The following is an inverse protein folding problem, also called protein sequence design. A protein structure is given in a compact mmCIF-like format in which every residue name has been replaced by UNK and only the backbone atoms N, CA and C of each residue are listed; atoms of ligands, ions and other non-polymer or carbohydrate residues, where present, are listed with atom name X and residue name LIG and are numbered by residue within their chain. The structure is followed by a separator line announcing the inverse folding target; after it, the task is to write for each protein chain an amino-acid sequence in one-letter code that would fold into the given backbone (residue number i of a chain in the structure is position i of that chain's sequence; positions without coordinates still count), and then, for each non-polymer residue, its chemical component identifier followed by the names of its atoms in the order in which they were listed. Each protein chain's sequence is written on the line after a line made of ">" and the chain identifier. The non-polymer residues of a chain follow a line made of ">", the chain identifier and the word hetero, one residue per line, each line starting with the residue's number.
data_IF_331869390226
#
_entry.id   IF_331869390226
#
_cell.length_a   1.000
_cell.length_b   1.000
_cell.length_c   1.000
_cell.angle_alpha   90.00
_cell.angle_beta   90.00
_cell.angle_gamma   90.00
#
_symmetry.space_group_name_H-M   'P 1'
#
loop_
_entity.id
_entity.type
_entity.pdbx_description
1 polymer ?
#
# COMPACT_ATOMS: atom_id res chain seq x y z
N UNK A 1 12.56 1.45 45.24
CA UNK A 1 11.19 0.82 45.22
C UNK A 1 11.24 0.73 43.51
N UNK A 2 10.81 -0.05 43.11
CA UNK A 2 10.69 -0.23 41.51
C UNK A 2 9.70 0.87 41.42
N UNK A 3 9.53 1.97 40.50
CA UNK A 3 8.50 3.33 40.05
C UNK A 3 7.77 2.04 38.47
N UNK A 4 6.91 1.41 38.94
CA UNK A 4 6.05 1.19 37.64
C UNK A 4 5.38 2.06 37.37
N UNK A 5 6.07 2.51 35.58
CA UNK A 5 5.74 2.97 34.32
C UNK A 5 4.81 2.57 33.71
N UNK A 6 3.27 2.90 33.98
CA UNK A 6 2.63 2.27 33.14
C UNK A 6 2.26 3.33 31.99
N UNK A 7 2.62 2.43 30.76
CA UNK A 7 2.47 2.54 29.52
C UNK A 7 0.99 2.53 29.38
N UNK A 8 -0.05 3.46 28.81
CA UNK A 8 -1.46 3.88 28.35
C UNK A 8 -1.43 3.80 26.60
N UNK A 9 -1.44 3.04 26.13
CA UNK A 9 -1.94 2.87 24.70
C UNK A 9 -2.90 2.35 24.03
N UNK A 10 -3.54 3.40 24.26
CA UNK A 10 -5.24 3.62 23.76
C UNK A 10 -5.46 3.14 22.18
N UNK A 11 -6.04 2.46 22.12
CA UNK A 11 -6.59 2.15 20.63
C UNK A 11 -7.49 3.30 20.09
N UNK A 12 -7.19 4.55 19.08
CA UNK A 12 -7.77 5.25 18.21
C UNK A 12 -8.76 4.57 17.49
N UNK A 13 -9.84 4.70 17.49
CA UNK A 13 -10.83 4.40 16.66
C UNK A 13 -11.41 5.65 16.15
N UNK A 14 -11.92 5.03 14.54
CA UNK A 14 -12.53 6.37 13.67
C UNK A 14 -11.99 6.07 11.92
N UNK A 15 -11.95 7.12 11.28
CA UNK A 15 -11.33 7.49 10.26
C UNK A 15 -10.24 8.95 10.49
N UNK A 16 -9.25 8.30 9.56
CA UNK A 16 -8.31 9.59 9.04
C UNK A 16 -9.42 10.95 9.14
N UNK A 17 -8.94 12.05 9.70
CA UNK A 17 -10.05 13.51 9.01
C UNK A 17 -9.31 13.33 7.94
N UNK A 18 -10.14 13.78 7.27
CA UNK A 18 -9.82 14.22 5.62
C UNK A 18 -8.81 15.17 5.44
N UNK A 19 -8.26 16.45 6.25
CA UNK A 19 -7.66 17.34 6.12
C UNK A 19 -6.77 16.94 6.58
N UNK A 20 -6.24 15.94 7.45
CA UNK A 20 -5.13 14.78 8.27
C UNK A 20 -4.77 14.21 7.02
N UNK A 21 -5.40 13.52 5.58
CA UNK A 21 -5.20 12.73 4.54
C UNK A 21 -4.74 13.02 3.76
N UNK A 22 -5.25 14.41 3.45
CA UNK A 22 -5.01 14.84 1.89
C UNK A 22 -3.31 15.52 2.08
N UNK A 23 -3.07 16.17 3.45
CA UNK A 23 -1.86 15.86 3.98
C UNK A 23 -0.86 14.67 3.54
N UNK A 24 -1.30 13.85 4.04
CA UNK A 24 -0.49 12.60 3.92
C UNK A 24 -0.21 12.24 2.63
N UNK A 25 -1.19 12.81 1.38
CA UNK A 25 -0.94 12.37 0.23
C UNK A 25 -0.35 13.41 -0.75
N UNK A 26 -0.43 14.57 -0.11
CA UNK A 26 0.89 15.77 -0.38
C UNK A 26 2.06 15.41 -0.18
N UNK A 27 2.26 14.71 1.30
CA UNK A 27 3.50 14.37 1.92
C UNK A 27 4.52 13.01 1.02
N UNK A 28 3.15 12.20 0.61
CA UNK A 28 3.81 10.56 0.23
C UNK A 28 3.89 10.94 -1.46
N UNK A 29 3.53 12.15 -1.95
CA UNK A 29 4.00 12.50 -2.93
C UNK A 29 5.04 12.89 -3.49
N UNK A 30 5.44 13.76 -2.13
CA UNK A 30 6.90 14.58 -2.35
C UNK A 30 8.24 13.21 -2.09
N UNK A 31 7.83 12.44 -1.16
CA UNK A 31 8.54 11.43 -0.80
C UNK A 31 9.18 10.76 -1.37
N UNK A 32 7.70 9.81 -2.31
CA UNK A 32 7.61 8.86 -3.44
C UNK A 32 8.54 9.51 -4.63
N UNK A 33 8.48 10.53 -5.13
CA UNK A 33 9.08 11.50 -5.71
C UNK A 33 10.04 11.40 -5.90
N UNK A 34 10.84 11.72 -4.87
CA UNK A 34 12.32 12.09 -4.51
C UNK A 34 12.96 10.76 -3.85
N UNK A 35 12.23 9.17 -3.81
CA UNK A 35 13.16 8.18 -3.89
C UNK A 35 13.16 7.39 -5.43
N UNK A 36 12.36 7.94 -6.04
CA UNK A 36 11.94 7.76 -7.41
C UNK A 36 13.15 8.34 -8.20
N UNK A 37 13.10 9.24 -8.13
CA UNK A 37 14.51 10.39 -8.27
C UNK A 37 15.91 9.89 -8.10
N UNK A 38 16.04 9.32 -7.84
CA UNK A 38 17.45 9.07 -6.53
C UNK A 38 17.52 7.53 -6.57
N UNK A 39 16.43 6.47 -6.61
CA UNK A 39 16.56 5.34 -6.37
C UNK A 39 15.95 4.35 -7.98
N UNK A 40 15.20 4.88 -8.39
CA UNK A 40 14.25 4.00 -9.36
C UNK A 40 12.83 3.99 -8.86
N UNK A 41 12.02 3.74 -9.76
CA UNK A 41 11.22 2.56 -9.19
C UNK A 41 11.04 1.26 -7.91
N UNK A 42 12.34 0.54 -8.87
CA UNK A 42 12.77 -0.48 -8.11
C UNK A 42 13.00 -0.05 -6.34
N UNK A 43 14.01 1.22 -6.47
CA UNK A 43 14.38 1.30 -5.07
C UNK A 43 13.06 2.04 -4.35
N UNK A 44 12.14 2.44 -4.82
CA UNK A 44 10.44 2.72 -4.20
C UNK A 44 10.13 1.47 -3.69
N UNK A 45 9.68 0.58 -4.50
CA UNK A 45 9.13 -0.92 -4.24
C UNK A 45 10.23 -1.78 -3.29
N UNK A 46 11.54 -1.54 -3.19
CA UNK A 46 11.90 -2.47 -2.53
C UNK A 46 12.24 -1.76 -1.40
N UNK A 47 11.79 -0.72 -0.59
CA UNK A 47 11.64 0.31 0.23
C UNK A 47 10.82 -0.35 1.13
N UNK A 48 8.80 0.08 0.32
CA UNK A 48 7.95 -0.17 0.45
C UNK A 48 7.43 -2.10 0.98
N UNK A 49 8.50 -2.83 0.71
CA UNK A 49 8.65 -4.23 0.87
C UNK A 49 9.26 -4.08 2.15
N UNK A 50 10.08 -3.58 2.38
CA UNK A 50 10.82 -3.40 3.99
C UNK A 50 9.92 -2.89 4.87
N UNK A 51 9.13 -3.44 5.72
CA UNK A 51 8.26 -3.34 6.75
C UNK A 51 9.00 -2.36 7.99
N UNK A 52 10.09 -1.90 8.15
CA UNK A 52 10.53 -1.27 8.65
C UNK A 52 10.55 0.17 8.48
N UNK A 53 11.01 0.18 6.75
CA UNK A 53 10.44 1.26 6.18
C UNK A 53 9.33 2.23 6.09
N UNK A 54 8.34 0.86 5.71
CA UNK A 54 6.74 1.27 5.54
C UNK A 54 6.28 1.74 6.88
N UNK A 55 6.50 0.93 7.82
CA UNK A 55 6.22 1.85 9.31
C UNK A 55 6.60 3.28 9.46
N UNK A 56 8.14 2.97 9.45
CA UNK A 56 8.55 4.75 9.56
C UNK A 56 7.91 5.63 8.66
N UNK A 57 7.61 5.33 7.90
CA UNK A 57 7.00 6.36 6.29
C UNK A 57 5.38 6.45 6.70
N UNK A 58 5.07 5.40 7.36
CA UNK A 58 3.22 5.48 8.01
C UNK A 58 3.22 6.42 8.88
N UNK A 59 4.24 6.19 10.09
CA UNK A 59 4.83 7.52 11.41
C UNK A 59 5.06 8.42 10.43
N UNK A 60 5.68 8.89 9.57
CA UNK A 60 6.09 10.46 8.88
C UNK A 60 4.87 10.59 8.22
N UNK A 61 3.96 10.10 7.74
CA UNK A 61 2.67 10.83 7.26
C UNK A 61 1.73 10.98 7.98
N UNK A 62 2.21 11.03 9.34
CA UNK A 62 1.22 11.62 10.23
C UNK A 62 0.13 10.49 11.05
N UNK A 63 0.65 9.37 11.18
CA UNK A 63 -0.23 8.45 11.68
C UNK A 63 0.40 7.85 12.85
N UNK A 64 -0.01 7.38 13.88
CA UNK A 64 0.40 6.48 15.24
C UNK A 64 0.80 5.28 14.78
N UNK A 65 1.81 4.86 15.46
CA UNK A 65 2.02 2.98 15.36
C UNK A 65 0.88 2.03 15.69
N UNK A 66 0.40 2.47 16.75
CA UNK A 66 -0.62 2.12 17.16
C UNK A 66 -2.10 1.76 16.75
N UNK A 67 -1.84 2.86 15.61
CA UNK A 67 -3.56 2.79 15.35
C UNK A 67 -3.77 2.00 14.00
N UNK A 68 -5.14 1.33 14.29
CA UNK A 68 -6.00 0.03 14.06
C UNK A 68 -5.76 0.69 12.14
N UNK A 69 -5.71 1.77 12.25
CA UNK A 69 -5.94 1.94 10.42
C UNK A 69 -4.30 2.17 9.69
N UNK A 70 -3.05 2.05 10.42
CA UNK A 70 -1.83 2.56 9.85
C UNK A 70 -1.46 1.79 8.54
N UNK A 71 -1.58 0.58 8.21
CA UNK A 71 -1.46 0.02 6.94
C UNK A 71 -2.17 0.49 5.89
N UNK A 72 -3.70 0.69 6.00
CA UNK A 72 -4.73 0.49 4.99
C UNK A 72 -4.80 2.35 4.62
N UNK A 73 -4.22 3.02 5.73
CA UNK A 73 -4.47 4.59 5.29
C UNK A 73 -2.78 5.18 4.95
N UNK A 74 -2.19 4.15 4.75
CA UNK A 74 -0.76 4.49 4.17
C UNK A 74 -0.69 3.91 3.14
N UNK A 75 -1.23 2.94 2.63
CA UNK A 75 -1.66 2.49 1.28
C UNK A 75 -2.86 3.36 0.72
N UNK A 76 -3.50 4.19 1.43
CA UNK A 76 -4.26 4.54 0.56
C UNK A 76 -4.18 5.86 0.19
N UNK A 77 -3.28 6.73 1.37
CA UNK A 77 -2.46 7.67 0.62
C UNK A 77 -1.50 7.29 -0.11
N UNK A 78 -0.76 6.55 -0.05
CA UNK A 78 0.04 6.06 -1.45
C UNK A 78 -0.69 5.93 -3.16
N UNK A 79 -1.69 5.12 -2.93
CA UNK A 79 -2.77 5.28 -4.03
C UNK A 79 -2.96 6.48 -4.70
N UNK A 80 -3.11 7.61 -3.82
CA UNK A 80 -3.60 8.65 -4.51
C UNK A 80 -1.98 9.66 -4.92
N UNK A 81 -1.46 9.68 -4.14
CA UNK A 81 -0.18 10.32 -4.30
C UNK A 81 0.49 9.82 -5.40
N UNK A 82 0.82 8.94 -5.79
CA UNK A 82 1.49 8.00 -6.92
C UNK A 82 0.35 8.08 -8.50
N UNK A 83 1.15 8.74 -8.86
CA UNK A 83 0.03 9.44 -10.81
C UNK A 83 1.10 7.94 -11.37
N UNK A 84 0.19 7.01 -11.89
CA UNK A 84 0.92 6.02 -12.53
C UNK A 84 1.81 6.49 -14.44
N UNK A 85 1.25 7.73 -14.64
CA UNK A 85 1.17 8.32 -15.79
C UNK A 85 2.82 8.99 -15.41
N UNK A 86 2.92 9.99 -14.64
CA UNK A 86 3.79 10.18 -13.97
C UNK A 86 5.06 9.24 -13.52
N UNK A 87 5.13 8.64 -12.61
CA UNK A 87 5.24 7.74 -12.55
C UNK A 87 6.11 6.36 -13.01
N UNK A 88 4.95 5.55 -14.01
CA UNK A 88 4.98 4.84 -14.35
C UNK A 88 4.65 3.56 -13.09
N UNK A 89 4.29 3.65 -12.13
CA UNK A 89 4.09 2.74 -10.74
C UNK A 89 2.62 2.85 -10.80
N UNK A 90 2.09 1.50 -10.48
CA UNK A 90 0.24 1.12 -10.48
C UNK A 90 0.13 0.90 -8.94
N UNK A 91 -0.73 1.74 -8.54
CA UNK A 91 -1.29 1.08 -6.87
C UNK A 91 -2.58 0.80 -7.25
N UNK A 92 -2.77 -0.62 -7.05
CA UNK A 92 -4.01 -1.40 -6.82
C UNK A 92 -4.61 -2.24 -5.69
N UNK A 93 -6.17 -1.91 -5.84
CA UNK A 93 -7.05 -2.71 -4.47
C UNK A 93 -6.40 -1.70 -3.38
N UNK A 94 -7.10 -1.81 -2.09
CA UNK A 94 -7.27 -0.57 -0.97
C UNK A 94 -7.85 -1.89 -0.07
N UNK A 95 -8.80 -0.74 0.53
CA UNK A 95 -9.36 -1.51 2.18
C UNK A 95 -10.94 -2.25 1.68
N UNK A 96 -11.33 -3.29 2.26
CA UNK A 96 -12.70 -3.52 1.83
C UNK A 96 -13.23 -3.89 0.29
N UNK A 97 -14.30 -3.24 0.01
CA UNK A 97 -14.51 -2.95 -0.87
C UNK A 97 -13.78 -2.74 -2.71
N UNK A 98 -12.61 -1.84 -2.05
CA UNK A 98 -12.10 -2.18 -3.01
C UNK A 98 -10.45 -2.85 -3.45
N UNK A 99 -11.02 -3.74 -2.22
CA UNK A 99 -9.64 -5.10 -2.24
C UNK A 99 -10.01 -5.90 -3.41
N UNK A 100 -11.27 -5.88 -3.91
CA UNK A 100 -12.08 -6.69 -5.05
C UNK A 100 -11.81 -6.20 -6.06
N UNK A 101 -11.40 -4.90 -6.31
CA UNK A 101 -11.16 -4.05 -7.59
C UNK A 101 -10.11 -4.25 -7.95
N UNK A 102 -8.87 -4.98 -7.43
CA UNK A 102 -7.03 -5.09 -8.01
C UNK A 102 -7.31 -5.92 -9.26
N UNK A 103 -8.01 -6.98 -9.59
CA UNK A 103 -7.46 -7.56 -10.95
C UNK A 103 -8.05 -6.38 -11.92
N UNK A 104 -9.27 -5.67 -11.66
CA UNK A 104 -9.77 -4.69 -13.15
C UNK A 104 -8.81 -3.36 -12.91
N UNK A 105 -8.30 -3.30 -11.98
CA UNK A 105 -7.05 -1.91 -11.73
C UNK A 105 -5.76 -2.44 -12.18
N UNK A 106 -5.21 -3.62 -12.11
CA UNK A 106 -4.03 -3.92 -12.46
C UNK A 106 -4.33 -4.23 -14.06
N UNK A 107 -5.30 -4.63 -14.55
CA UNK A 107 -5.76 -4.88 -16.41
C UNK A 107 -5.87 -3.27 -16.75
N UNK A 108 -6.24 -2.45 -16.27
CA UNK A 108 -6.50 -0.74 -16.48
C UNK A 108 -5.50 -0.25 -16.62
N UNK A 109 -4.57 -0.31 -15.46
CA UNK A 109 -2.90 -0.12 -15.61
C UNK A 109 -1.96 -0.30 -16.46
N UNK A 110 -1.76 -1.81 -16.33
CA UNK A 110 -0.99 -2.86 -17.60
C UNK A 110 -1.37 -1.88 -18.91
N UNK A 111 -2.50 -2.09 -19.41
CA UNK A 111 -2.97 -1.68 -21.00
C UNK A 111 -2.41 -0.14 -20.59
N UNK A 112 -2.26 0.88 -19.76
CA UNK A 112 -1.72 1.85 -19.91
C UNK A 112 -0.07 2.04 -20.17
N UNK A 113 0.18 0.87 -19.53
CA UNK A 113 1.98 0.80 -19.31
C UNK A 113 2.02 0.01 -20.87
N UNK A 114 1.18 -0.61 -21.43
CA UNK A 114 1.32 -1.43 -22.87
C UNK A 114 2.34 -2.34 -22.84
N UNK A 115 1.47 -3.20 -21.26
CA UNK A 115 2.24 -4.33 -20.77
C UNK A 115 1.85 -5.42 -21.88
N UNK A 116 2.19 -6.55 -22.15
CA UNK A 116 1.36 -7.52 -23.10
C UNK A 116 0.25 -8.51 -22.27
N UNK A 117 -0.42 -8.78 -23.19
CA UNK A 117 -1.95 -9.55 -22.19
C UNK A 117 -0.90 -10.64 -21.28
N UNK A 118 -0.14 -11.69 -21.79
CA UNK A 118 0.29 -11.84 -20.67
C UNK A 118 0.75 -12.00 -19.39
N UNK A 119 1.29 -11.05 -19.80
CA UNK A 119 1.92 -10.19 -18.04
C UNK A 119 1.19 -9.68 -17.48
N UNK A 120 -0.40 -8.96 -18.10
CA UNK A 120 -1.12 -8.64 -17.23
C UNK A 120 -2.17 -9.98 -16.85
N UNK A 121 -1.77 -10.98 -17.34
CA UNK A 121 -2.91 -11.93 -16.99
C UNK A 121 -1.68 -12.56 -15.64
N UNK A 122 0.18 -12.55 -15.98
CA UNK A 122 0.24 -13.36 -14.59
C UNK A 122 0.06 -12.48 -13.49
N UNK A 123 0.50 -10.60 -13.31
CA UNK A 123 0.32 -10.45 -12.38
C UNK A 123 -1.27 -10.45 -11.78
N UNK A 124 -1.87 -10.61 -12.63
CA UNK A 124 -3.44 -10.54 -11.46
C UNK A 124 -3.54 -12.16 -11.19
N UNK A 125 -2.92 -13.09 -12.19
CA UNK A 125 -2.61 -14.48 -11.54
C UNK A 125 -1.92 -14.51 -9.91
N UNK A 126 -0.55 -13.81 -9.88
CA UNK A 126 0.07 -13.17 -8.51
C UNK A 126 -0.41 -12.28 -7.29
N UNK A 127 -1.48 -11.49 -8.00
CA UNK A 127 -2.32 -10.80 -7.14
C UNK A 127 -3.77 -11.57 -6.10
N UNK A 128 -4.13 -12.43 -6.68
CA UNK A 128 -5.17 -13.07 -6.46
C UNK A 128 -4.56 -14.39 -5.31
N UNK A 129 -3.38 -14.93 -6.23
CA UNK A 129 -2.69 -16.04 -4.93
C UNK A 129 -2.19 -15.45 -3.61
N UNK A 130 -0.92 -14.13 -3.90
CA UNK A 130 -0.82 -13.70 -2.74
C UNK A 130 -2.33 -13.74 -1.86
N UNK A 131 -3.61 -12.93 -2.21
CA UNK A 131 -4.85 -12.74 -1.60
C UNK A 131 -5.09 -14.18 -0.64
N UNK A 132 -5.24 -15.35 -1.68
CA UNK A 132 -5.47 -16.39 -1.37
C UNK A 132 -4.42 -16.92 -0.20
N UNK A 133 -3.16 -16.77 -0.54
CA UNK A 133 -2.53 -17.42 0.65
C UNK A 133 -2.51 -16.76 2.11
N UNK A 134 -2.82 -15.07 2.31
CA UNK A 134 -3.08 -14.26 3.19
C UNK A 134 -4.58 -14.93 3.81
N UNK A 135 -5.67 -15.22 2.76
CA UNK A 135 -6.91 -15.68 3.57
C UNK A 135 -6.38 -16.53 3.88
N UNK A 136 -5.99 -17.61 3.69
CA UNK A 136 -5.69 -18.92 4.01
C UNK A 136 -4.94 -19.46 5.03
N UNK A 137 -3.94 -18.50 5.10
CA UNK A 137 -2.88 -18.28 6.37
C UNK A 137 -3.58 -18.41 7.71
N UNK A 138 -4.89 -17.40 7.65
CA UNK A 138 -5.25 -17.52 9.31
C UNK A 138 -6.63 -18.22 9.15
N UNK A 139 -6.84 -19.64 9.33
CA UNK A 139 -7.82 -20.32 8.95
C UNK A 139 -9.26 -20.00 10.36
N UNK A 140 -9.72 -18.59 10.36
CA UNK A 140 -10.23 -18.08 11.31
C UNK A 140 -11.52 -17.91 10.95
N UNK A 141 -12.24 -18.27 9.35
CA UNK A 141 -13.38 -18.14 8.54
C UNK A 141 -13.62 -17.11 7.79
N UNK A 142 -13.23 -15.88 8.56
CA UNK A 142 -13.00 -13.91 7.80
C UNK A 142 -12.17 -14.28 6.63
N UNK A 143 -12.68 -12.84 5.75
CA UNK A 143 -12.64 -12.84 4.43
C UNK A 143 -11.99 -11.53 4.81
N UNK A 144 -10.29 -11.53 3.64
CA UNK A 144 -9.29 -10.55 3.74
C UNK A 144 -9.78 -9.15 3.36
N UNK A 145 -9.48 -8.52 4.58
CA UNK A 145 -10.01 -6.81 4.33
C UNK A 145 -9.32 -5.95 3.97
N UNK A 146 -8.02 -6.43 3.67
CA UNK A 146 -7.45 -5.30 3.15
C UNK A 146 -6.43 -6.29 2.20
N UNK A 147 -6.28 -5.70 0.71
CA UNK A 147 -5.26 -6.00 -0.34
C UNK A 147 -4.35 -4.54 -1.29
N UNK A 148 -3.23 -4.33 -0.96
CA UNK A 148 -2.95 -3.51 -1.83
C UNK A 148 -1.61 -3.60 -2.73
N UNK A 149 -1.65 -3.89 -3.99
CA UNK A 149 -0.96 -4.46 -4.61
C UNK A 149 -0.27 -3.52 -6.11
N UNK A 150 1.13 -3.41 -5.77
CA UNK A 150 2.14 -1.97 -6.43
C UNK A 150 2.30 -3.09 -7.92
N UNK A 151 2.70 -2.34 -8.89
CA UNK A 151 4.06 -2.97 -9.66
C UNK A 151 4.07 -1.85 -10.67
N UNK A 152 5.14 -2.07 -11.29
CA UNK A 152 5.92 -0.83 -12.53
C UNK A 152 5.38 -1.30 -13.46
N UNK A 153 5.71 -0.28 -15.06
CA UNK A 153 5.44 -0.50 -16.13
C UNK A 153 6.23 -1.76 -16.88
N UNK A 154 7.26 -2.43 -16.04
CA UNK A 154 8.51 -3.32 -16.21
C UNK A 154 7.72 -4.92 -16.25
N UNK A 155 6.73 -4.48 -15.25
CA UNK A 155 5.91 -6.18 -14.73
C UNK A 155 6.45 -6.32 -13.01
N UNK A 156 7.35 -5.79 -12.80
CA UNK A 156 8.29 -5.80 -11.29
C UNK A 156 6.95 -5.35 -10.20
N UNK A 157 6.83 -6.05 -8.91
CA UNK A 157 5.66 -5.97 -8.48
C UNK A 157 6.04 -6.10 -7.07
N UNK A 158 4.97 -5.98 -5.96
CA UNK A 158 5.24 -6.13 -4.59
C UNK A 158 3.43 -6.11 -4.29
N UNK A 159 3.38 -6.64 -2.76
CA UNK A 159 1.79 -6.73 -1.99
C UNK A 159 2.18 -6.61 -0.75
#
# INVERSE_FOLDING_TARGET
>A
MCATATALLPLHPGKAPRWLFGRMVELARCITGIVIDEYGREGLMARLSDPWFFQSLSCVLGYDWHSSGTTTVTCGALKEAIDSSETGLAVCGGKGKTSLKTPAEIRENGEAFNLSENMIDELIYSSRMAAKVDNSLVQDGYQLYHHCFLFDEGGEWIV
#
